data_IF_304842135032
#
_entry.id   IF_304842135032
#
_cell.length_a   1.000
_cell.length_b   1.000
_cell.length_c   1.000
_cell.angle_alpha   90.00
_cell.angle_beta   90.00
_cell.angle_gamma   90.00
#
_symmetry.space_group_name_H-M   'P 1'
#
loop_
_entity.id
_entity.type
_entity.pdbx_description
1 polymer ?
#
# COMPACT_ATOMS: atom_id res chain seq x y z
N UNK A 1 -27.95 -42.22 19.87
CA UNK A 1 -26.88 -42.71 19.28
C UNK A 1 -27.07 -41.68 18.12
N UNK A 2 -26.50 -40.09 18.67
CA UNK A 2 -26.45 -39.06 18.11
C UNK A 2 -25.30 -38.80 17.90
N UNK A 3 -25.14 -38.71 16.56
CA UNK A 3 -24.12 -38.69 15.58
C UNK A 3 -22.78 -37.27 15.67
N UNK A 4 -21.50 -37.80 16.42
CA UNK A 4 -20.39 -36.38 16.54
C UNK A 4 -20.16 -35.62 15.12
N UNK A 5 -19.73 -36.74 14.02
CA UNK A 5 -19.07 -36.82 12.54
C UNK A 5 -19.17 -35.93 11.77
N UNK A 6 -19.93 -34.71 12.03
CA UNK A 6 -19.84 -33.58 11.50
C UNK A 6 -19.00 -31.88 11.50
N UNK A 7 -18.31 -32.57 12.87
CA UNK A 7 -17.81 -31.13 13.33
C UNK A 7 -16.08 -31.23 12.73
N UNK A 8 -15.51 -31.83 11.83
CA UNK A 8 -14.28 -31.44 11.31
C UNK A 8 -14.30 -30.39 10.13
N UNK A 9 -15.30 -29.84 9.40
CA UNK A 9 -15.14 -29.07 8.03
C UNK A 9 -15.95 -28.33 7.81
N UNK A 10 -16.70 -27.81 9.13
CA UNK A 10 -17.19 -26.33 9.41
C UNK A 10 -15.55 -25.75 10.02
N UNK A 11 -16.14 -24.24 9.41
CA UNK A 11 -15.15 -23.06 10.48
C UNK A 11 -15.62 -23.23 11.93
N UNK A 12 -14.62 -23.62 12.79
CA UNK A 12 -14.97 -23.18 13.84
C UNK A 12 -15.03 -21.82 14.41
N UNK A 13 -15.26 -20.57 13.52
CA UNK A 13 -15.39 -19.33 13.58
C UNK A 13 -16.35 -18.77 12.71
N UNK A 14 -17.30 -17.81 13.13
CA UNK A 14 -17.65 -17.36 12.34
C UNK A 14 -16.93 -16.30 11.17
N UNK A 15 -16.99 -16.03 9.70
CA UNK A 15 -16.01 -15.28 9.11
C UNK A 15 -15.59 -14.10 9.54
N UNK A 16 -16.39 -13.45 10.35
CA UNK A 16 -16.39 -12.00 10.60
C UNK A 16 -15.03 -11.67 11.84
N UNK A 17 -15.48 -12.94 12.59
CA UNK A 17 -14.51 -13.08 13.50
C UNK A 17 -12.89 -13.69 12.92
N UNK A 18 -12.85 -14.52 12.46
CA UNK A 18 -12.00 -14.87 11.44
C UNK A 18 -11.32 -13.98 10.50
N UNK A 19 -12.34 -12.85 10.00
CA UNK A 19 -11.62 -11.38 9.53
C UNK A 19 -10.85 -10.69 10.29
N UNK A 20 -11.85 -10.28 11.30
CA UNK A 20 -10.82 -9.66 12.59
C UNK A 20 -10.12 -9.61 12.96
N UNK A 21 -9.61 -11.11 12.95
CA UNK A 21 -7.93 -12.11 13.81
C UNK A 21 -6.91 -11.52 12.66
N UNK A 22 -7.56 -11.83 11.65
CA UNK A 22 -6.49 -11.87 10.39
C UNK A 22 -6.11 -10.04 10.02
N UNK A 23 -6.91 -9.67 10.42
CA UNK A 23 -6.83 -7.61 10.06
C UNK A 23 -5.83 -7.17 11.38
N UNK A 24 -6.18 -7.82 12.73
CA UNK A 24 -5.77 -7.43 13.34
C UNK A 24 -4.01 -7.76 13.20
N UNK A 25 -4.02 -9.19 13.50
CA UNK A 25 -2.70 -9.72 12.82
C UNK A 25 -1.90 -9.15 12.03
N UNK A 26 -2.49 -8.48 10.71
CA UNK A 26 -1.93 -7.96 9.18
C UNK A 26 -2.12 -6.35 10.04
N UNK A 27 -2.45 -5.73 10.69
CA UNK A 27 -1.91 -4.31 11.34
C UNK A 27 -1.00 -4.26 12.20
N UNK A 28 -0.74 -5.23 12.95
CA UNK A 28 0.33 -5.56 13.83
C UNK A 28 1.52 -6.18 13.49
N UNK A 29 1.68 -6.69 12.57
CA UNK A 29 3.27 -7.19 11.48
C UNK A 29 2.29 -7.01 9.73
N UNK A 30 2.66 -5.84 9.07
CA UNK A 30 2.40 -5.29 8.03
C UNK A 30 3.61 -6.30 7.10
N UNK A 31 4.60 -6.62 7.00
CA UNK A 31 5.74 -7.94 6.67
C UNK A 31 4.87 -8.57 6.73
N UNK A 32 4.51 -9.42 7.59
CA UNK A 32 3.39 -10.84 7.66
C UNK A 32 2.42 -10.97 6.24
N UNK A 33 1.81 -10.43 6.16
CA UNK A 33 0.62 -9.98 5.28
C UNK A 33 0.61 -11.01 3.88
N UNK A 34 1.81 -11.20 2.96
CA UNK A 34 1.88 -12.05 1.95
C UNK A 34 2.05 -13.87 2.99
N UNK A 35 2.54 -13.53 3.81
CA UNK A 35 2.12 -14.92 4.66
C UNK A 35 1.00 -15.20 5.36
N UNK A 36 0.14 -14.51 5.62
CA UNK A 36 -1.33 -14.54 6.28
C UNK A 36 -2.06 -14.85 4.76
N UNK A 37 -1.78 -13.82 3.79
CA UNK A 37 -2.39 -14.56 2.38
C UNK A 37 -2.70 -15.70 2.20
N UNK A 38 -1.46 -16.54 2.11
CA UNK A 38 -1.69 -17.94 1.78
C UNK A 38 -2.11 -18.85 2.94
N UNK A 39 -3.09 -18.75 3.43
CA UNK A 39 -3.70 -19.24 4.84
C UNK A 39 -4.75 -20.02 4.42
N UNK A 40 -5.61 -19.05 3.22
CA UNK A 40 -6.91 -19.56 2.86
C UNK A 40 -7.21 -18.30 1.84
N UNK A 41 -8.36 -18.86 0.48
CA UNK A 41 -8.57 -17.85 -0.63
C UNK A 41 -9.09 -16.93 -0.05
N UNK A 42 -9.90 -16.98 1.08
CA UNK A 42 -11.23 -15.80 1.94
C UNK A 42 -9.92 -14.77 2.22
N UNK A 43 -8.89 -15.43 3.00
CA UNK A 43 -8.12 -14.70 3.90
C UNK A 43 -7.18 -13.53 2.88
N UNK A 44 -7.02 -14.16 1.72
CA UNK A 44 -6.35 -13.57 0.41
C UNK A 44 -7.20 -12.14 0.33
N UNK A 45 -8.56 -12.24 -0.21
CA UNK A 45 -9.16 -11.22 -0.56
C UNK A 45 -9.63 -10.49 0.39
N UNK A 46 -9.67 -10.67 2.05
CA UNK A 46 -9.61 -10.00 3.13
C UNK A 46 -8.60 -9.09 3.31
N UNK A 47 -7.57 -9.56 3.45
CA UNK A 47 -6.21 -9.11 3.96
C UNK A 47 -5.17 -8.14 2.48
N UNK A 48 -5.80 -8.63 1.40
CA UNK A 48 -4.88 -8.29 0.46
C UNK A 48 -5.09 -6.79 0.05
N UNK A 49 -6.24 -6.17 0.60
CA UNK A 49 -6.20 -4.79 0.36
C UNK A 49 -5.32 -4.02 1.22
N UNK A 50 -4.97 -4.71 2.45
CA UNK A 50 -4.43 -3.95 3.26
C UNK A 50 -2.65 -3.92 3.27
N UNK A 51 -2.37 -4.66 2.21
CA UNK A 51 -1.10 -4.74 1.54
C UNK A 51 -0.69 -3.60 1.12
N UNK A 52 -1.86 -2.60 -0.20
CA UNK A 52 -1.35 -1.72 -1.17
C UNK A 52 -1.93 -0.79 0.39
N UNK A 53 -2.50 -0.26 1.12
CA UNK A 53 -2.55 0.38 2.06
C UNK A 53 -1.55 1.15 2.15
N UNK A 54 0.04 1.14 2.46
CA UNK A 54 0.90 1.79 2.18
C UNK A 54 1.75 1.47 1.04
N UNK A 55 2.15 2.05 0.06
CA UNK A 55 2.80 1.71 -0.78
C UNK A 55 4.56 2.79 -0.32
N UNK A 56 5.37 2.25 -0.46
CA UNK A 56 6.26 2.73 -0.47
C UNK A 56 7.34 2.61 -2.19
N UNK A 57 7.17 3.96 -2.61
CA UNK A 57 8.23 4.10 -3.80
C UNK A 57 10.05 4.40 -3.45
N UNK A 58 10.74 3.73 -4.07
CA UNK A 58 12.09 3.72 -3.81
C UNK A 58 12.70 3.86 -5.34
N UNK A 59 13.80 4.54 -5.51
CA UNK A 59 14.39 4.36 -6.90
C UNK A 59 15.44 3.31 -6.43
N UNK A 60 15.96 2.39 -7.89
CA UNK A 60 16.17 1.22 -7.54
C UNK A 60 17.66 1.33 -7.23
N UNK A 61 18.44 2.30 -7.15
CA UNK A 61 19.76 2.85 -6.61
C UNK A 61 19.49 2.57 -5.18
N UNK A 62 18.72 2.70 -4.08
CA UNK A 62 19.38 2.61 -2.76
C UNK A 62 19.05 1.94 -2.36
N UNK A 63 19.99 0.87 -1.86
CA UNK A 63 19.90 -0.88 -1.23
C UNK A 63 19.50 -0.85 0.03
N UNK A 64 18.68 0.48 0.59
CA UNK A 64 18.24 0.12 1.98
C UNK A 64 16.70 1.15 2.38
N UNK A 65 15.89 -0.01 2.32
CA UNK A 65 14.50 0.15 2.32
C UNK A 65 14.33 -0.63 4.08
N UNK A 66 15.21 0.60 5.03
CA UNK A 66 14.93 -0.13 6.46
C UNK A 66 13.13 -0.20 7.20
N UNK A 67 12.86 0.57 6.41
CA UNK A 67 11.26 0.22 6.95
C UNK A 67 10.76 -1.00 7.04
N UNK A 68 11.18 -2.05 6.61
CA UNK A 68 10.06 -3.34 6.75
C UNK A 68 8.81 -3.14 5.77
N UNK A 69 8.76 -2.55 4.90
CA UNK A 69 7.59 -2.17 4.02
C UNK A 69 7.99 -2.91 2.67
N UNK A 70 6.74 -3.23 1.74
CA UNK A 70 6.88 -3.65 0.88
C UNK A 70 7.56 -2.69 -0.10
N UNK A 71 8.90 -2.38 -0.59
CA UNK A 71 8.98 -1.48 -1.43
C UNK A 71 8.50 -1.76 -2.84
N UNK A 72 7.72 -0.86 -3.71
CA UNK A 72 7.72 -1.71 -4.76
C UNK A 72 8.49 -0.54 -6.09
N UNK A 73 8.87 -1.37 -6.85
CA UNK A 73 9.58 -0.63 -8.24
C UNK A 73 8.40 -0.05 -9.05
N UNK A 74 9.49 0.56 -10.33
CA UNK A 74 8.39 1.58 -10.70
C UNK A 74 7.48 0.98 -11.79
N UNK A 75 8.37 0.06 -11.87
CA UNK A 75 7.73 -1.35 -12.89
C UNK A 75 6.31 -1.90 -12.20
N UNK A 76 6.35 -2.34 -10.92
CA UNK A 76 5.24 -2.35 -10.06
C UNK A 76 4.20 -2.07 -9.95
N UNK A 77 4.65 -0.15 -9.75
CA UNK A 77 3.57 0.59 -9.58
C UNK A 77 2.75 0.68 -10.86
N UNK A 78 3.27 1.11 -12.04
CA UNK A 78 2.85 1.07 -13.05
C UNK A 78 1.78 0.15 -13.37
N UNK A 79 2.62 -0.86 -13.33
CA UNK A 79 1.60 -2.68 -13.88
C UNK A 79 0.87 -2.85 -12.92
N UNK A 80 0.80 -1.91 -11.23
CA UNK A 80 -0.44 -2.27 -10.66
C UNK A 80 -2.38 -1.71 -11.21
N UNK A 81 -2.87 -2.69 -11.08
CA UNK A 81 -4.38 -2.87 -11.32
C UNK A 81 -4.96 -1.44 -10.42
N UNK A 82 -5.87 -0.50 -11.69
CA UNK A 82 -6.93 0.82 -10.47
C UNK A 82 -7.62 -0.22 -9.72
N UNK A 83 -7.86 -1.20 -9.20
CA UNK A 83 -8.57 -2.43 -7.93
C UNK A 83 -7.87 -1.87 -6.94
N UNK A 84 -6.50 -2.46 -7.11
CA UNK A 84 -5.30 -2.27 -6.14
C UNK A 84 -5.15 -0.80 -5.83
N UNK A 85 -4.74 0.31 -6.70
CA UNK A 85 -4.37 1.78 -6.43
C UNK A 85 -5.69 2.30 -5.44
N UNK A 86 -6.70 1.94 -5.69
CA UNK A 86 -7.92 2.23 -5.27
C UNK A 86 -7.76 2.23 -3.45
N UNK A 87 -7.22 1.20 -2.71
CA UNK A 87 -6.63 0.68 -1.53
C UNK A 87 -5.75 1.78 -1.01
N UNK A 88 -5.16 2.51 -1.98
CA UNK A 88 -3.95 2.93 -1.35
C UNK A 88 -4.36 3.98 -0.71
N UNK A 89 -3.57 4.25 0.68
CA UNK A 89 -4.24 5.41 1.31
C UNK A 89 -2.91 6.62 1.72
N UNK A 90 -1.57 5.59 1.83
CA UNK A 90 -0.33 6.54 2.39
C UNK A 90 0.29 6.00 1.35
N UNK A 91 1.05 6.86 0.65
CA UNK A 91 2.24 6.82 -0.34
C UNK A 91 3.55 7.48 -0.04
N UNK A 92 4.81 6.94 0.16
CA UNK A 92 6.13 7.64 0.55
C UNK A 92 6.81 7.68 -0.92
N UNK A 93 7.13 8.67 -1.29
CA UNK A 93 7.74 8.62 -2.44
C UNK A 93 9.42 8.99 -2.14
N UNK A 94 10.43 8.17 -2.07
CA UNK A 94 11.98 8.91 -1.70
C UNK A 94 12.41 9.64 -2.95
N UNK A 95 12.33 9.20 -4.02
CA UNK A 95 12.59 9.99 -5.06
C UNK A 95 11.82 9.84 -6.36
N UNK A 96 11.52 11.02 -6.55
CA UNK A 96 10.50 11.44 -7.88
C UNK A 96 11.33 11.57 -9.26
N UNK A 97 12.02 10.29 -9.63
CA UNK A 97 12.71 10.09 -10.73
C UNK A 97 12.71 11.30 -11.94
N UNK A 98 13.35 11.48 -12.75
CA UNK A 98 12.63 12.69 -13.95
C UNK A 98 11.82 12.22 -14.50
N UNK A 99 11.51 10.82 -14.71
CA UNK A 99 10.55 9.68 -15.66
C UNK A 99 9.20 10.40 -14.94
N UNK A 100 8.34 11.13 -16.20
CA UNK A 100 7.15 11.51 -16.86
C UNK A 100 5.79 10.50 -16.43
N UNK A 101 6.54 9.32 -15.60
CA UNK A 101 5.57 8.09 -15.89
C UNK A 101 4.32 8.14 -14.51
N UNK A 102 4.99 8.44 -13.14
CA UNK A 102 4.38 8.52 -12.17
C UNK A 102 3.62 9.17 -11.79
N UNK A 103 3.67 10.48 -12.01
CA UNK A 103 3.01 11.51 -11.56
C UNK A 103 1.22 11.33 -12.45
N UNK A 104 0.90 10.95 -13.80
CA UNK A 104 -0.72 10.21 -14.25
C UNK A 104 -0.76 8.90 -12.72
N UNK A 105 -0.26 7.95 -12.97
CA UNK A 105 0.08 7.25 -11.69
C UNK A 105 -0.74 7.42 -10.36
N UNK A 106 0.14 8.44 -9.71
CA UNK A 106 -0.45 9.20 -8.53
C UNK A 106 -1.45 9.75 -9.29
N UNK A 107 -1.91 10.90 -10.07
CA UNK A 107 -3.45 11.14 -10.05
C UNK A 107 -4.63 10.05 -9.81
N UNK A 108 -3.95 8.89 -10.54
CA UNK A 108 -4.97 7.99 -10.24
C UNK A 108 -5.52 7.47 -8.94
N UNK A 109 -4.71 7.58 -8.16
CA UNK A 109 -4.46 7.12 -6.44
C UNK A 109 -6.42 8.21 -5.87
N UNK A 110 -6.98 7.92 -6.10
CA UNK A 110 -8.30 8.46 -5.58
C UNK A 110 -8.85 8.69 -4.53
N UNK A 111 -7.88 6.93 -3.71
CA UNK A 111 -7.62 7.09 -2.40
C UNK A 111 -6.32 7.58 -1.28
N UNK A 112 -6.22 8.56 -2.10
CA UNK A 112 -4.95 8.33 -1.17
C UNK A 112 -5.42 10.00 -0.18
N UNK A 113 -4.49 9.47 0.79
CA UNK A 113 -4.94 10.06 2.08
C UNK A 113 -3.61 10.78 2.67
N UNK A 114 -2.31 10.44 2.80
CA UNK A 114 -0.82 10.83 3.16
C UNK A 114 -0.27 10.51 2.14
N UNK A 115 0.43 11.84 1.68
CA UNK A 115 1.97 11.89 0.46
C UNK A 115 2.66 12.51 0.96
N UNK A 116 3.86 11.68 1.36
CA UNK A 116 5.28 12.18 1.82
C UNK A 116 5.94 11.54 0.67
N UNK A 117 6.95 12.74 0.47
CA UNK A 117 7.86 13.45 -0.89
C UNK A 117 8.61 13.62 -0.51
N UNK A 118 10.10 13.13 -0.84
CA UNK A 118 11.58 13.27 -0.92
C UNK A 118 11.68 14.21 -2.11
N UNK A 119 11.75 15.71 -2.49
CA UNK A 119 11.51 15.85 -3.59
C UNK A 119 12.57 16.93 -3.90
N UNK A 120 12.96 16.82 -5.19
CA UNK A 120 13.65 17.64 -5.87
C UNK A 120 12.22 18.37 -6.51
N UNK A 121 11.34 19.14 -5.81
CA UNK A 121 10.13 19.49 -6.74
C UNK A 121 10.09 20.86 -7.69
N UNK A 122 9.58 20.47 -9.22
CA UNK A 122 9.96 21.68 -9.93
C UNK A 122 8.28 22.18 -9.10
N UNK A 123 8.12 23.50 -9.60
CA UNK A 123 6.84 23.98 -9.34
C UNK A 123 5.61 23.22 -9.90
N UNK A 124 5.66 22.47 -11.30
CA UNK A 124 5.10 21.90 -12.16
C UNK A 124 4.89 21.01 -11.51
N UNK A 125 5.25 19.97 -10.63
CA UNK A 125 5.16 18.93 -9.95
C UNK A 125 4.07 19.24 -8.66
N UNK A 126 4.63 20.09 -8.15
CA UNK A 126 3.38 20.74 -7.12
C UNK A 126 2.07 21.15 -7.13
N UNK A 127 2.08 21.30 -8.75
CA UNK A 127 0.99 21.77 -9.42
C UNK A 127 0.07 20.76 -9.89
N UNK A 128 0.73 19.57 -10.30
CA UNK A 128 0.04 18.50 -10.09
C UNK A 128 -0.44 17.73 -9.18
N UNK A 129 0.81 17.64 -8.13
CA UNK A 129 -0.39 17.01 -6.68
C UNK A 129 -1.22 17.93 -6.11
N UNK A 130 -1.84 19.46 -6.40
CA UNK A 130 -2.54 20.14 -6.41
C UNK A 130 -3.81 19.56 -6.61
N UNK A 131 -3.87 18.71 -7.76
CA UNK A 131 -4.72 17.71 -8.32
C UNK A 131 -5.69 17.06 -7.58
N UNK A 132 -5.05 16.52 -5.92
CA UNK A 132 -5.57 15.37 -5.92
C UNK A 132 -6.65 15.69 -4.79
N UNK A 133 -7.59 15.65 -5.22
CA UNK A 133 -8.69 15.79 -3.86
C UNK A 133 -9.05 14.68 -2.92
N UNK A 134 -8.91 14.79 -1.67
CA UNK A 134 -8.62 13.99 -0.70
C UNK A 134 -7.75 13.89 0.20
N UNK A 135 -6.80 14.38 -0.20
CA UNK A 135 -4.79 14.11 0.62
C UNK A 135 -5.43 14.82 1.95
N UNK A 136 -5.43 14.31 3.49
CA UNK A 136 -5.40 15.70 4.23
C UNK A 136 -3.66 15.94 5.06
N UNK A 137 -2.67 14.92 4.82
CA UNK A 137 -1.76 15.26 4.85
C UNK A 137 -0.75 15.06 3.96
N UNK A 138 0.24 16.11 3.14
CA UNK A 138 1.01 16.35 2.49
C UNK A 138 2.58 17.14 2.99
N UNK A 139 3.23 16.05 3.21
CA UNK A 139 4.65 16.24 3.59
C UNK A 139 5.65 16.51 2.25
N UNK A 140 6.27 17.36 2.45
CA UNK A 140 7.61 17.35 1.20
C UNK A 140 8.89 18.08 1.89
N UNK A 141 9.49 17.34 1.76
CA UNK A 141 11.39 17.45 2.09
C UNK A 141 12.00 18.12 0.77
N UNK A 142 12.00 19.20 1.20
CA UNK A 142 12.98 20.12 0.15
C UNK A 142 14.15 19.82 0.32
N UNK A 143 14.89 19.11 0.37
CA UNK A 143 16.88 18.91 0.25
C UNK A 143 17.32 19.38 -0.59
N UNK A 144 16.91 20.01 -1.72
CA UNK A 144 17.74 20.79 -2.49
C UNK A 144 17.31 22.33 -3.03
N UNK A 145 17.31 23.33 -1.66
CA UNK A 145 17.62 24.99 -2.60
C UNK A 145 18.88 25.25 -2.63
N UNK A 146 19.80 24.11 -2.64
CA UNK A 146 21.41 24.70 -2.80
C UNK A 146 21.73 24.10 -3.79
N UNK A 147 21.46 24.56 -5.13
CA UNK A 147 22.35 24.31 -6.40
C UNK A 147 21.54 25.80 -7.51
#
# INVERSE_FOLDING_TARGET
MMSIETSLRDPKLPPELEYRIFEIAALARPTGIPRLMLVARRVKYWIEPLLYRVVLFHSPSDEHSELGLPAFTQDSLIKMSDAKRQHIRHLFLDVLSKDHGLESWILSCTGLTNLFAYLYCTPEKIRLLSGLSGIHYLTIEASALSG
#
